data_IF_044806320704
#
_entry.id   IF_044806320704
#
_cell.length_a   1.000
_cell.length_b   1.000
_cell.length_c   1.000
_cell.angle_alpha   90.00
_cell.angle_beta   90.00
_cell.angle_gamma   90.00
#
_symmetry.space_group_name_H-M   'P 1'
#
loop_
_entity.id
_entity.type
_entity.pdbx_description
1 polymer ?
#
# COMPACT_ATOMS: atom_id res chain seq x y z
N UNK A 1 -22.29 -1.34 23.87
CA UNK A 1 -22.24 -0.19 23.00
C UNK A 1 -21.70 -1.11 21.54
N UNK A 2 -22.34 -1.98 20.31
CA UNK A 2 -21.90 -2.29 19.25
C UNK A 2 -21.28 -1.05 18.49
N UNK A 3 -20.04 -0.85 18.39
CA UNK A 3 -19.13 0.58 17.73
C UNK A 3 -20.22 -0.32 16.18
N UNK A 4 -20.61 0.99 15.63
CA UNK A 4 -21.19 1.08 14.14
C UNK A 4 -20.70 1.13 13.01
N UNK A 5 -18.95 1.49 13.53
CA UNK A 5 -18.25 1.78 12.50
C UNK A 5 -17.01 0.18 12.51
N UNK A 6 -16.73 -0.25 11.07
CA UNK A 6 -16.05 -1.37 10.86
C UNK A 6 -14.46 -0.80 11.27
N UNK A 7 -13.67 -1.99 12.12
CA UNK A 7 -12.39 -1.96 12.30
C UNK A 7 -11.82 -2.25 11.40
N UNK A 8 -10.46 -1.14 10.71
CA UNK A 8 -9.89 -1.28 9.78
C UNK A 8 -8.32 -1.61 9.74
N UNK A 9 -7.95 -2.22 9.52
CA UNK A 9 -6.39 -3.05 9.93
C UNK A 9 -5.84 -2.91 8.57
N UNK A 10 -4.93 -2.25 8.50
CA UNK A 10 -3.71 -2.24 7.29
C UNK A 10 -2.59 -2.91 7.53
N UNK A 11 -2.55 -3.55 6.68
CA UNK A 11 -1.21 -4.43 6.16
C UNK A 11 -0.28 -3.96 5.53
N UNK A 12 0.60 -3.81 5.57
CA UNK A 12 1.38 -3.24 4.49
C UNK A 12 2.76 -4.48 4.49
N UNK A 13 3.48 -4.40 3.68
CA UNK A 13 4.78 -5.35 2.88
C UNK A 13 5.66 -4.41 2.82
N UNK A 14 6.85 -4.77 2.96
CA UNK A 14 8.09 -4.12 2.31
C UNK A 14 8.56 -4.75 1.54
N UNK A 15 9.13 -4.52 0.29
CA UNK A 15 10.19 -4.61 -1.20
C UNK A 15 9.21 -6.03 -1.56
N UNK A 16 7.69 -5.87 -1.77
CA UNK A 16 7.48 -7.22 -2.23
C UNK A 16 7.43 -7.05 -3.23
N UNK A 17 7.20 -8.22 -4.53
CA UNK A 17 6.90 -7.96 -5.78
C UNK A 17 5.26 -9.02 -5.10
N UNK A 18 4.59 -8.90 -7.64
CA UNK A 18 3.44 -10.06 -6.78
C UNK A 18 3.91 -11.60 -7.50
N UNK A 19 4.91 -12.06 -6.47
CA UNK A 19 5.12 -13.34 -6.72
C UNK A 19 4.43 -13.80 -5.36
N UNK A 20 2.73 -14.03 -5.67
CA UNK A 20 2.00 -14.43 -4.60
C UNK A 20 1.26 -15.05 -5.76
N UNK A 21 0.72 -16.68 -5.22
CA UNK A 21 -0.11 -16.95 -6.12
C UNK A 21 -1.66 -16.46 -6.32
N UNK A 22 -2.34 -15.62 -5.35
CA UNK A 22 -3.17 -14.74 -5.50
C UNK A 22 -3.03 -14.08 -7.04
N UNK A 23 -1.62 -13.72 -7.82
CA UNK A 23 -1.40 -12.60 -9.14
C UNK A 23 -1.25 -13.77 -9.95
N UNK A 24 -0.90 -15.17 -10.06
CA UNK A 24 -0.60 -16.27 -11.22
C UNK A 24 -1.44 -15.98 -12.39
N UNK A 25 -2.58 -15.68 -12.59
CA UNK A 25 -3.30 -14.90 -13.82
C UNK A 25 -3.13 -13.88 -14.73
N UNK A 26 -2.11 -12.62 -14.13
CA UNK A 26 -1.82 -11.67 -14.27
C UNK A 26 0.19 -11.20 -14.22
N UNK A 27 0.41 -12.30 -13.56
CA UNK A 27 2.09 -11.73 -13.24
C UNK A 27 2.69 -13.49 -13.50
N UNK A 28 3.54 -13.22 -14.60
CA UNK A 28 4.27 -14.48 -15.11
C UNK A 28 4.99 -14.92 -13.61
N UNK A 29 4.72 -16.52 -13.32
CA UNK A 29 5.53 -17.40 -12.64
C UNK A 29 5.12 -16.52 -10.99
N UNK A 30 3.97 -16.16 -10.80
CA UNK A 30 3.79 -15.86 -9.39
C UNK A 30 3.55 -16.39 -8.52
N UNK A 31 3.12 -17.51 -8.64
CA UNK A 31 2.82 -19.49 -8.24
C UNK A 31 4.47 -19.82 -7.93
N UNK A 32 5.29 -19.70 -7.62
CA UNK A 32 6.62 -20.12 -7.46
C UNK A 32 6.48 -20.03 -6.18
N UNK A 33 6.28 -19.35 -5.19
CA UNK A 33 6.41 -19.37 -3.47
C UNK A 33 5.00 -19.54 -3.09
N UNK A 34 4.63 -20.12 -2.13
CA UNK A 34 3.61 -20.77 -1.74
C UNK A 34 2.80 -20.10 -0.30
N UNK A 35 1.51 -19.02 -0.91
CA UNK A 35 0.99 -18.19 -0.15
C UNK A 35 -0.44 -18.54 0.34
N UNK A 36 -0.64 -19.50 0.39
CA UNK A 36 -1.67 -20.07 0.56
C UNK A 36 -2.83 -19.44 1.29
N UNK A 37 -2.52 -18.73 2.63
CA UNK A 37 -3.39 -17.61 3.63
C UNK A 37 -3.92 -15.96 2.58
N UNK A 38 -2.71 -15.81 2.20
CA UNK A 38 -2.79 -14.55 1.21
C UNK A 38 -3.75 -14.69 0.00
N UNK A 39 -3.61 -16.28 -0.89
CA UNK A 39 -4.32 -16.70 -1.52
C UNK A 39 -6.24 -17.10 -1.47
N UNK A 40 -6.27 -17.35 -0.21
CA UNK A 40 -7.55 -17.82 0.67
C UNK A 40 -8.09 -16.02 0.75
N UNK A 41 -7.75 -15.50 1.54
CA UNK A 41 -7.47 -13.57 1.72
C UNK A 41 -8.10 -13.11 0.07
N UNK A 42 -7.06 -13.08 -0.92
CA UNK A 42 -7.66 -12.25 -2.01
C UNK A 42 -9.07 -12.77 -2.74
N UNK A 43 -9.32 -14.62 -2.13
CA UNK A 43 -10.43 -15.07 -2.96
C UNK A 43 -11.62 -14.40 -1.50
N UNK A 44 -11.72 -14.09 -0.98
CA UNK A 44 -12.86 -13.12 0.13
C UNK A 44 -12.60 -11.98 -0.10
N UNK A 45 -12.08 -11.00 -0.94
CA UNK A 45 -12.35 -9.74 -0.76
C UNK A 45 -11.80 -9.18 -2.40
N UNK A 46 -11.83 -7.96 -2.83
CA UNK A 46 -10.91 -7.47 -4.11
C UNK A 46 -9.96 -7.11 -4.15
N UNK A 47 -9.34 -7.91 -5.23
CA UNK A 47 -7.67 -7.87 -5.23
C UNK A 47 -7.26 -7.22 -6.97
N UNK A 48 -6.61 -5.93 -6.63
CA UNK A 48 -6.20 -5.21 -7.88
C UNK A 48 -5.33 -5.39 -8.70
N UNK A 49 -5.57 -6.11 -10.35
CA UNK A 49 -4.75 -6.48 -11.00
C UNK A 49 -3.10 -5.32 -11.38
N UNK A 50 -3.93 -3.71 -11.03
CA UNK A 50 -3.21 -2.53 -11.16
C UNK A 50 -3.07 -1.99 -10.19
N UNK A 51 -2.51 -2.19 -9.40
CA UNK A 51 -1.73 -1.42 -8.25
C UNK A 51 -0.66 -0.79 -8.27
N UNK A 52 -0.36 0.19 -8.02
CA UNK A 52 0.88 0.81 -8.42
C UNK A 52 1.74 2.24 -7.61
N UNK A 53 2.57 1.94 -6.64
CA UNK A 53 3.10 2.71 -5.21
C UNK A 53 3.28 4.32 -6.06
N UNK A 54 3.15 5.04 -5.88
CA UNK A 54 3.88 6.40 -5.95
C UNK A 54 4.58 6.82 -6.14
N UNK A 55 5.19 5.99 -5.59
CA UNK A 55 7.43 6.22 -5.72
C UNK A 55 7.68 4.86 -5.97
N UNK A 56 9.01 4.49 -6.61
CA UNK A 56 9.66 3.32 -6.25
C UNK A 56 10.31 3.15 -5.23
N UNK A 57 10.36 4.27 -4.35
CA UNK A 57 10.95 4.21 -2.92
C UNK A 57 10.39 4.24 -1.42
N UNK A 58 11.24 3.67 -0.44
CA UNK A 58 10.16 3.62 0.99
C UNK A 58 9.45 5.18 1.67
N UNK A 59 10.26 5.63 1.79
CA UNK A 59 9.76 6.74 2.40
C UNK A 59 8.90 7.74 1.56
N UNK A 60 9.00 7.97 0.09
CA UNK A 60 8.08 8.40 -0.37
C UNK A 60 7.05 7.82 -1.22
N UNK A 61 7.14 6.32 -0.95
CA UNK A 61 5.68 5.50 -1.24
C UNK A 61 4.31 5.79 0.10
N UNK A 62 5.65 5.37 1.29
CA UNK A 62 4.94 5.53 2.40
C UNK A 62 4.01 6.91 2.68
N UNK A 63 4.65 8.00 2.64
CA UNK A 63 3.94 9.34 2.76
C UNK A 63 2.50 9.40 1.65
N UNK A 64 3.35 8.86 0.81
CA UNK A 64 1.61 8.88 -0.43
C UNK A 64 0.71 8.33 0.11
N UNK A 65 0.67 7.24 1.01
CA UNK A 65 -0.43 5.85 1.41
C UNK A 65 -0.88 6.72 2.78
N UNK A 66 -0.08 7.54 3.84
CA UNK A 66 -0.14 7.94 5.04
C UNK A 66 -0.94 9.28 4.54
N UNK A 67 -0.77 10.20 3.89
CA UNK A 67 -1.21 11.35 3.47
C UNK A 67 -2.68 11.47 2.34
N UNK A 68 -2.53 10.97 1.30
CA UNK A 68 -3.35 10.39 0.11
C UNK A 68 -2.79 11.31 -0.65
N UNK A 69 -1.31 11.97 -0.84
CA UNK A 69 -1.17 12.83 -1.65
C UNK A 69 0.14 12.54 -2.42
N UNK A 70 0.00 13.29 -3.62
CA UNK A 70 1.44 12.87 -4.73
C UNK A 70 2.51 13.65 -3.59
N UNK A 71 4.00 12.29 -3.50
CA UNK A 71 4.87 13.42 -2.92
C UNK A 71 5.65 14.47 -3.64
N UNK A 72 5.39 14.42 -4.44
CA UNK A 72 6.05 15.71 -5.47
C UNK A 72 5.09 16.90 -4.71
N UNK A 73 3.82 16.70 -4.14
CA UNK A 73 2.65 17.91 -3.99
C UNK A 73 3.33 18.41 -2.59
N UNK A 74 3.76 17.39 -1.76
CA UNK A 74 3.99 18.07 -0.49
C UNK A 74 5.66 17.85 0.19
N UNK A 75 6.44 17.75 -0.92
CA UNK A 75 8.17 18.14 -0.85
C UNK A 75 8.87 16.76 -0.25
N UNK A 76 7.86 15.26 -0.47
CA UNK A 76 8.20 14.07 0.22
C UNK A 76 9.02 12.89 -0.97
N UNK A 77 9.23 13.79 -2.13
CA UNK A 77 9.92 12.86 -2.95
C UNK A 77 11.34 11.87 -2.81
N UNK A 78 11.81 12.44 -1.62
CA UNK A 78 13.13 12.40 -1.80
C UNK A 78 13.29 11.43 -0.33
N UNK A 79 13.60 10.29 -0.16
CA UNK A 79 14.46 9.52 1.01
C UNK A 79 15.42 10.90 1.66
N UNK A 80 15.01 10.72 3.14
CA UNK A 80 15.52 11.60 4.08
C UNK A 80 15.16 13.55 3.95
N UNK A 81 14.08 13.37 3.25
CA UNK A 81 13.60 14.73 3.09
C UNK A 81 13.27 15.41 4.10
N UNK A 82 13.59 17.09 4.60
CA UNK A 82 13.18 17.85 6.20
C UNK A 82 12.33 18.89 5.51
N UNK A 83 11.69 18.78 4.52
CA UNK A 83 10.44 19.40 3.88
C UNK A 83 9.26 18.93 4.85
N UNK A 84 8.45 20.29 5.57
CA UNK A 84 7.55 20.22 5.86
C UNK A 84 6.28 20.23 5.36
N UNK A 85 5.16 19.11 5.15
CA UNK A 85 4.05 18.95 4.51
C UNK A 85 3.58 20.62 4.80
N UNK A 86 3.01 21.03 3.66
CA UNK A 86 1.50 22.05 3.68
C UNK A 86 0.92 21.71 5.20
N UNK A 87 0.34 22.96 5.60
CA UNK A 87 -0.62 22.99 6.89
C UNK A 87 -1.76 22.00 6.74
N UNK A 88 -2.57 21.98 5.77
CA UNK A 88 -3.83 21.85 5.11
C UNK A 88 -3.14 20.15 5.23
N UNK A 89 -2.56 19.13 4.90
CA UNK A 89 -1.90 17.42 4.73
C UNK A 89 -2.40 17.02 5.82
N UNK A 90 -3.06 16.29 5.93
CA UNK A 90 -3.40 15.42 7.34
C UNK A 90 -2.99 13.99 6.86
N UNK A 91 -2.82 13.25 8.14
CA UNK A 91 -2.81 11.87 8.05
C UNK A 91 -3.87 10.51 8.00
N UNK A 92 -4.12 10.10 7.47
CA UNK A 92 -5.13 9.12 7.54
C UNK A 92 -5.90 8.39 8.07
N UNK A 93 -5.15 8.61 9.39
CA UNK A 93 -5.54 7.90 10.65
C UNK A 93 -6.24 9.48 11.66
N UNK A 94 -5.85 10.76 11.36
CA UNK A 94 -6.42 11.56 11.82
C UNK A 94 -7.70 12.36 11.30
#
# INVERSE_FOLDING_TARGET
MTRDAPNIVWISTHDINPHLGAYDSVWPDADQVSTPRIDEFAAQGVRFDQAFAAAPVCAPARSAIMTGCHPISIGTMHMRTKATPPADVRLVSE
#
